data_IF_471389729406
#
_entry.id   IF_471389729406
#
_cell.length_a   1.000
_cell.length_b   1.000
_cell.length_c   1.000
_cell.angle_alpha   90.00
_cell.angle_beta   90.00
_cell.angle_gamma   90.00
#
_symmetry.space_group_name_H-M   'P 1'
#
loop_
_entity.id
_entity.type
_entity.pdbx_description
1 polymer ?
#
# COMPACT_ATOMS: atom_id res chain seq x y z
N UNK A 1 -54.25 -51.55 -35.03
CA UNK A 1 -52.99 -51.91 -35.81
C UNK A 1 -52.24 -50.76 -36.18
N UNK A 2 -50.86 -50.88 -36.58
CA UNK A 2 -49.54 -49.90 -36.39
C UNK A 2 -49.28 -49.70 -34.98
N UNK A 3 -47.94 -49.85 -34.50
CA UNK A 3 -47.22 -49.49 -33.55
C UNK A 3 -46.66 -48.53 -34.30
N UNK A 4 -46.26 -47.16 -33.85
CA UNK A 4 -44.92 -46.28 -33.75
C UNK A 4 -44.55 -46.22 -32.57
N UNK A 5 -43.51 -46.95 -32.47
CA UNK A 5 -42.38 -46.77 -31.60
C UNK A 5 -41.08 -45.83 -32.83
N UNK A 6 -40.78 -44.50 -31.99
CA UNK A 6 -39.48 -43.67 -32.28
C UNK A 6 -39.00 -43.34 -31.29
N UNK A 7 -37.30 -43.20 -30.84
CA UNK A 7 -36.24 -42.70 -30.11
C UNK A 7 -36.84 -41.52 -28.86
N UNK A 8 -35.84 -42.60 -27.73
CA UNK A 8 -34.99 -41.72 -26.97
C UNK A 8 -33.87 -40.80 -27.64
N UNK A 9 -33.94 -39.58 -27.61
CA UNK A 9 -32.58 -38.95 -27.94
C UNK A 9 -32.23 -38.06 -26.45
N UNK A 10 -31.03 -38.76 -25.42
CA UNK A 10 -30.39 -38.24 -24.51
C UNK A 10 -29.64 -37.37 -25.10
N UNK A 11 -29.46 -35.86 -24.95
CA UNK A 11 -28.19 -34.74 -25.63
C UNK A 11 -27.72 -33.62 -24.18
N UNK A 12 -27.12 -34.20 -23.47
CA UNK A 12 -26.03 -33.41 -23.42
C UNK A 12 -26.68 -31.60 -22.61
N UNK A 13 -26.21 -31.65 -21.28
CA UNK A 13 -25.49 -30.82 -20.34
C UNK A 13 -24.19 -29.99 -21.01
N UNK A 14 -24.48 -28.67 -21.15
CA UNK A 14 -23.46 -27.72 -21.64
C UNK A 14 -23.92 -26.70 -21.05
N UNK A 15 -23.96 -26.02 -20.24
CA UNK A 15 -23.92 -24.69 -19.52
C UNK A 15 -22.95 -23.60 -20.07
N UNK A 16 -22.44 -23.15 -20.80
CA UNK A 16 -21.58 -22.50 -21.55
C UNK A 16 -21.98 -20.84 -20.52
N UNK A 17 -21.46 -20.77 -19.27
CA UNK A 17 -21.41 -19.54 -18.32
C UNK A 17 -20.07 -19.33 -19.06
N UNK A 18 -19.70 -18.00 -18.56
CA UNK A 18 -18.98 -16.83 -18.54
C UNK A 18 -17.76 -16.87 -19.42
N UNK A 19 -17.97 -15.77 -20.62
CA UNK A 19 -17.08 -15.35 -21.14
C UNK A 19 -16.98 -13.50 -20.89
N UNK A 20 -16.73 -13.43 -19.68
CA UNK A 20 -16.12 -11.81 -19.43
C UNK A 20 -14.67 -12.15 -18.83
N UNK A 21 -13.96 -11.80 -19.92
CA UNK A 21 -12.03 -12.21 -19.41
C UNK A 21 -12.07 -10.43 -19.04
N UNK A 22 -12.29 -10.26 -17.57
CA UNK A 22 -11.81 -9.11 -16.82
C UNK A 22 -10.69 -9.80 -16.41
N UNK A 23 -9.41 -8.82 -17.16
CA UNK A 23 -7.99 -9.41 -16.80
C UNK A 23 -7.99 -9.81 -15.31
N UNK A 24 -7.06 -11.40 -14.97
CA UNK A 24 -6.85 -11.76 -14.05
C UNK A 24 -5.54 -11.33 -13.97
N UNK A 25 -5.26 -10.55 -12.94
CA UNK A 25 -3.87 -10.63 -12.72
C UNK A 25 -3.24 -12.03 -11.89
N UNK A 26 -2.11 -11.97 -12.28
CA UNK A 26 -1.15 -13.64 -12.49
C UNK A 26 -0.54 -13.57 -11.21
N UNK A 27 -1.56 -14.82 -10.14
CA UNK A 27 -1.38 -15.76 -9.01
C UNK A 27 0.10 -15.89 -9.40
N UNK A 28 1.30 -15.36 -9.25
CA UNK A 28 2.74 -16.30 -9.01
C UNK A 28 2.37 -17.05 -7.23
N UNK A 29 3.49 -17.74 -6.90
CA UNK A 29 3.51 -18.81 -6.17
C UNK A 29 3.73 -17.53 -4.71
N UNK A 30 2.96 -16.71 -4.02
CA UNK A 30 3.34 -16.35 -2.68
C UNK A 30 3.61 -16.67 -1.43
N UNK A 31 4.88 -16.82 -0.79
CA UNK A 31 4.95 -17.20 0.69
C UNK A 31 3.28 -17.01 1.58
N UNK A 32 3.17 -17.87 2.42
CA UNK A 32 1.93 -17.26 2.92
C UNK A 32 2.03 -16.27 4.10
N UNK A 33 1.43 -15.75 3.73
CA UNK A 33 0.65 -14.93 4.66
C UNK A 33 1.23 -14.08 6.11
N UNK A 34 2.10 -13.97 6.04
CA UNK A 34 2.42 -13.36 7.57
C UNK A 34 2.94 -11.49 7.04
N UNK A 35 2.54 -10.32 6.84
CA UNK A 35 2.34 -9.29 6.69
C UNK A 35 3.04 -8.54 8.00
N UNK A 36 4.16 -7.74 8.06
CA UNK A 36 4.79 -6.90 9.13
C UNK A 36 3.81 -6.21 10.05
N UNK A 37 3.55 -6.85 10.92
CA UNK A 37 2.44 -6.21 11.80
C UNK A 37 3.48 -4.97 12.79
N UNK A 38 2.95 -4.33 13.22
CA UNK A 38 4.03 -3.58 14.19
C UNK A 38 4.11 -3.78 15.99
N UNK A 39 2.62 -3.83 15.88
CA UNK A 39 2.84 -4.59 17.49
C UNK A 39 3.27 -5.84 17.95
N UNK A 40 3.74 -6.69 16.55
CA UNK A 40 4.26 -7.98 16.52
C UNK A 40 5.04 -8.24 15.58
N UNK A 41 6.20 -7.33 15.26
CA UNK A 41 6.94 -7.36 14.62
C UNK A 41 7.67 -8.59 14.79
N UNK A 42 8.20 -9.83 13.98
CA UNK A 42 9.43 -10.64 13.96
C UNK A 42 9.78 -10.44 12.60
N UNK A 43 11.65 -10.90 12.84
CA UNK A 43 12.21 -11.58 11.28
C UNK A 43 11.33 -12.64 10.48
N UNK A 44 11.50 -12.04 9.65
CA UNK A 44 10.53 -13.24 8.42
C UNK A 44 9.33 -12.59 7.68
N UNK A 45 8.96 -11.41 8.64
CA UNK A 45 7.48 -10.95 8.78
C UNK A 45 7.83 -10.86 6.97
N UNK A 46 6.90 -10.57 6.04
CA UNK A 46 6.61 -10.01 4.61
C UNK A 46 5.60 -9.04 4.11
N UNK A 47 5.81 -7.63 4.22
CA UNK A 47 5.07 -6.90 3.23
C UNK A 47 4.83 -6.97 2.35
N UNK A 48 3.94 -6.78 1.26
CA UNK A 48 3.91 -7.03 -0.46
C UNK A 48 3.08 -5.49 -0.39
N UNK A 49 3.40 -4.79 -1.60
CA UNK A 49 2.37 -3.91 -1.89
C UNK A 49 2.02 -3.15 -3.64
N UNK A 50 0.90 -2.87 -3.60
CA UNK A 50 0.81 -2.28 -4.89
C UNK A 50 1.17 -1.10 -5.79
N UNK A 51 1.61 -1.12 -6.67
CA UNK A 51 1.87 0.35 -6.66
C UNK A 51 0.73 0.99 -7.55
N UNK A 52 0.53 2.49 -7.47
CA UNK A 52 -0.45 2.80 -7.81
C UNK A 52 0.72 4.33 -8.34
N UNK A 53 -0.40 5.37 -9.32
CA UNK A 53 -0.14 6.45 -9.27
C UNK A 53 -1.18 7.30 -9.51
N UNK A 54 -1.19 8.45 -9.01
CA UNK A 54 -2.25 9.17 -8.42
C UNK A 54 -1.94 10.80 -9.30
N UNK A 55 -3.19 11.27 -9.78
CA UNK A 55 -3.03 12.79 -10.46
C UNK A 55 -3.92 13.18 -9.52
N UNK A 56 -3.90 14.97 -9.83
CA UNK A 56 -4.53 16.28 -9.78
C UNK A 56 -5.50 15.93 -8.59
N UNK A 57 -4.17 16.09 -7.49
CA UNK A 57 -4.31 16.11 -5.91
C UNK A 57 -5.10 17.07 -5.53
N UNK A 58 -4.61 18.30 -5.87
CA UNK A 58 -5.40 19.46 -5.87
C UNK A 58 -6.69 19.61 -5.89
N UNK A 59 -7.40 18.68 -6.76
CA UNK A 59 -8.74 18.54 -7.63
C UNK A 59 -9.52 18.02 -6.38
N UNK A 60 -11.04 18.64 -6.32
CA UNK A 60 -12.09 17.51 -5.45
C UNK A 60 -11.70 16.15 -6.03
N UNK A 61 -11.80 15.36 -7.13
CA UNK A 61 -11.78 13.91 -7.64
C UNK A 61 -11.23 13.26 -7.19
N UNK A 62 -10.97 12.37 -6.63
CA UNK A 62 -10.30 10.73 -5.34
C UNK A 62 -10.09 10.01 -6.52
N UNK A 63 -10.44 9.99 -8.19
CA UNK A 63 -10.72 8.98 -8.66
C UNK A 63 -9.67 8.78 -10.00
N UNK A 64 -8.89 9.97 -9.69
CA UNK A 64 -7.46 9.87 -11.08
C UNK A 64 -6.51 9.56 -10.69
N UNK A 65 -6.53 7.91 -10.99
CA UNK A 65 -5.48 6.99 -10.23
C UNK A 65 -5.21 6.02 -11.38
N UNK A 66 -4.54 5.22 -11.62
CA UNK A 66 -3.86 3.81 -11.77
C UNK A 66 -3.02 3.10 -10.91
N UNK A 67 -3.74 1.96 -11.06
CA UNK A 67 -3.06 0.61 -10.33
C UNK A 67 -1.74 0.26 -11.29
N UNK A 68 -0.14 -0.14 -10.98
CA UNK A 68 0.57 -0.34 -11.90
C UNK A 68 1.12 -1.86 -11.76
N UNK A 69 1.64 -2.63 -12.08
CA UNK A 69 1.82 -3.97 -11.99
C UNK A 69 3.25 -4.02 -11.21
N UNK A 70 3.96 -3.48 -10.78
CA UNK A 70 5.05 -2.61 -9.73
C UNK A 70 4.28 -3.39 -8.35
N UNK A 71 5.21 -4.23 -7.50
CA UNK A 71 4.89 -4.48 -5.99
C UNK A 71 6.38 -4.34 -5.24
N UNK A 72 6.12 -3.52 -4.31
CA UNK A 72 7.32 -3.53 -3.56
C UNK A 72 6.92 -4.51 -2.41
N UNK A 73 8.16 -5.39 -2.08
CA UNK A 73 8.42 -6.20 -0.94
C UNK A 73 9.23 -5.60 -0.16
N UNK A 74 8.58 -5.71 1.16
CA UNK A 74 9.49 -5.01 2.39
C UNK A 74 9.82 -6.35 3.44
N UNK A 75 11.18 -7.10 3.83
CA UNK A 75 10.85 -8.45 4.71
C UNK A 75 11.78 -7.34 5.73
N UNK A 76 11.58 -8.09 6.76
CA UNK A 76 11.98 -8.05 7.95
C UNK A 76 13.25 -8.76 8.22
N UNK A 77 14.78 -8.60 7.91
CA UNK A 77 15.71 -9.51 7.93
C UNK A 77 16.34 -9.66 8.91
N UNK A 78 16.61 -9.14 9.58
CA UNK A 78 17.04 -9.29 11.59
C UNK A 78 16.83 -8.38 12.42
N UNK A 79 16.94 -8.59 13.59
CA UNK A 79 17.34 -7.52 14.67
C UNK A 79 18.00 -7.27 15.48
N UNK A 80 18.58 -5.97 16.02
CA UNK A 80 19.86 -5.85 16.60
C UNK A 80 19.33 -4.95 17.78
N UNK A 81 20.52 -4.10 18.07
CA UNK A 81 19.96 -3.05 19.28
C UNK A 81 19.78 -1.86 18.73
N UNK A 82 19.90 -1.53 16.94
CA UNK A 82 18.84 -0.54 16.66
C UNK A 82 17.32 -0.68 16.11
N UNK A 83 17.48 -2.09 16.17
CA UNK A 83 15.82 -2.18 16.03
C UNK A 83 15.43 -3.44 14.76
N UNK A 84 14.84 -3.45 14.40
CA UNK A 84 14.11 -4.74 13.14
C UNK A 84 14.96 -3.99 11.79
N UNK A 85 15.48 -4.83 10.99
CA UNK A 85 16.29 -4.74 9.89
C UNK A 85 15.28 -4.66 9.07
N UNK A 86 14.70 -4.19 7.94
CA UNK A 86 14.29 -4.10 6.57
C UNK A 86 14.91 -4.32 5.26
N UNK A 87 14.77 -5.34 4.96
CA UNK A 87 14.86 -4.62 2.97
C UNK A 87 14.11 -4.56 2.87
N UNK A 88 14.01 -3.78 1.25
CA UNK A 88 12.89 -3.17 0.52
C UNK A 88 13.44 -3.51 -1.11
N UNK A 89 12.70 -3.92 -1.56
CA UNK A 89 12.64 -4.08 -2.99
C UNK A 89 11.70 -4.00 -3.99
N UNK A 90 12.01 -3.51 -5.37
CA UNK A 90 10.96 -3.54 -6.00
C UNK A 90 10.71 -4.88 -6.81
N UNK A 91 9.50 -5.20 -7.31
CA UNK A 91 9.29 -6.56 -8.31
C UNK A 91 8.49 -5.93 -8.99
N UNK A 92 8.78 -6.01 -10.39
CA UNK A 92 8.09 -5.51 -11.97
C UNK A 92 8.37 -6.74 -12.71
N UNK A 93 7.48 -6.38 -13.65
CA UNK A 93 7.42 -7.14 -14.94
C UNK A 93 7.43 -6.57 -16.47
N UNK A 94 8.87 -6.40 -16.31
CA UNK A 94 9.10 -5.65 -17.87
C UNK A 94 9.61 -4.01 -17.47
N UNK A 95 8.51 -3.14 -18.12
CA UNK A 95 8.97 -1.62 -17.49
C UNK A 95 8.77 -1.46 -16.39
N UNK A 96 9.26 -0.75 -15.99
CA UNK A 96 8.88 0.19 -14.43
C UNK A 96 8.48 1.61 -14.99
N UNK A 97 7.54 2.25 -14.21
CA UNK A 97 7.27 3.63 -14.02
C UNK A 97 7.95 3.86 -14.32
N UNK A 98 8.82 5.11 -14.88
CA UNK A 98 9.31 6.16 -14.89
C UNK A 98 10.04 6.66 -13.20
N UNK A 99 9.18 7.16 -12.50
CA UNK A 99 9.42 7.32 -11.38
C UNK A 99 10.40 6.33 -10.45
N UNK A 100 10.10 4.84 -11.10
CA UNK A 100 10.81 3.69 -10.25
C UNK A 100 11.15 3.22 -11.23
N UNK A 101 12.34 4.07 -12.37
CA UNK A 101 12.88 3.39 -13.44
C UNK A 101 14.40 3.46 -12.57
N UNK A 102 14.73 4.70 -11.92
CA UNK A 102 16.38 4.77 -11.74
C UNK A 102 16.19 4.09 -10.38
N UNK A 103 17.25 3.20 -10.21
CA UNK A 103 17.24 2.72 -9.14
C UNK A 103 16.37 0.79 -8.80
N UNK A 104 15.64 0.94 -9.66
CA UNK A 104 15.04 0.24 -9.27
C UNK A 104 15.20 -1.44 -9.56
N UNK A 105 16.32 -2.07 -9.45
CA UNK A 105 17.37 -3.16 -9.16
C UNK A 105 17.64 -2.82 -7.60
N UNK A 106 17.78 -1.62 -6.64
CA UNK A 106 18.40 -1.75 -5.67
C UNK A 106 17.30 -2.05 -4.89
N UNK A 107 18.29 -3.29 -3.68
CA UNK A 107 17.69 -3.08 -2.56
C UNK A 107 18.04 -2.10 -1.12
N UNK A 108 17.31 -1.34 -0.57
CA UNK A 108 17.24 -0.44 0.57
C UNK A 108 17.71 -1.17 1.65
N UNK A 109 17.86 -0.45 2.34
CA UNK A 109 18.12 -0.85 4.40
C UNK A 109 17.86 0.21 4.98
N UNK A 110 16.99 0.02 6.16
CA UNK A 110 16.53 0.76 6.99
C UNK A 110 16.15 -0.02 8.49
N UNK A 111 16.01 0.70 9.55
CA UNK A 111 15.11 0.37 10.52
C UNK A 111 14.20 0.72 11.11
N UNK A 112 13.51 -0.28 11.63
CA UNK A 112 12.35 -0.18 12.50
C UNK A 112 12.40 -0.07 13.69
N UNK A 113 12.23 0.83 14.57
CA UNK A 113 11.70 0.81 15.84
C UNK A 113 10.69 1.40 16.81
N UNK A 114 10.34 0.52 17.68
CA UNK A 114 8.81 1.60 18.46
C UNK A 114 9.89 1.93 19.43
N UNK A 115 9.77 3.37 19.93
CA UNK A 115 9.69 3.62 21.07
C UNK A 115 8.62 4.73 21.53
N UNK A 116 7.66 4.56 22.73
CA UNK A 116 6.94 5.13 23.17
C UNK A 116 5.94 5.21 22.26
N UNK A 117 5.23 4.44 21.99
CA UNK A 117 4.42 4.36 20.81
C UNK A 117 4.33 5.03 19.50
N UNK A 118 5.54 5.24 19.22
CA UNK A 118 5.99 5.91 17.88
C UNK A 118 7.17 4.75 17.25
N UNK A 119 6.44 4.39 15.98
CA UNK A 119 7.24 3.59 14.71
C UNK A 119 8.21 5.00 14.22
N UNK A 120 9.83 4.49 14.11
CA UNK A 120 11.09 5.39 14.31
C UNK A 120 11.46 4.89 13.59
N UNK A 121 12.04 5.26 12.09
CA UNK A 121 12.80 4.90 10.56
C UNK A 121 14.06 5.42 10.91
N UNK A 122 15.06 4.52 10.75
CA UNK A 122 16.35 5.01 11.04
C UNK A 122 17.22 4.52 9.46
N UNK A 123 18.41 5.39 8.61
CA UNK A 123 18.95 4.97 7.66
C UNK A 123 19.98 3.99 8.04
N UNK A 124 20.59 2.66 7.13
CA UNK A 124 21.07 1.42 7.57
C UNK A 124 22.45 2.18 6.85
N UNK A 125 23.43 2.41 7.48
CA UNK A 125 25.01 3.36 7.11
C UNK A 125 24.63 4.35 6.13
N UNK A 126 23.71 5.00 6.02
CA UNK A 126 23.46 6.27 5.45
C UNK A 126 23.60 7.33 6.07
N UNK A 127 23.54 8.80 5.60
CA UNK A 127 23.41 10.54 6.38
C UNK A 127 21.42 9.84 6.24
N UNK A 128 21.07 9.66 5.15
CA UNK A 128 19.76 10.39 4.87
C UNK A 128 18.83 8.50 4.52
N UNK A 129 17.37 8.56 4.80
CA UNK A 129 16.80 7.68 4.54
C UNK A 129 16.45 7.34 3.44
N UNK A 130 16.62 5.78 2.98
CA UNK A 130 16.79 4.92 1.74
C UNK A 130 15.88 4.59 1.51
N UNK A 131 14.09 5.03 1.45
CA UNK A 131 12.97 4.19 0.97
C UNK A 131 11.78 4.30 0.24
N UNK A 132 11.45 3.80 -0.56
CA UNK A 132 10.02 3.79 -1.23
C UNK A 132 8.43 4.24 -0.62
N UNK A 133 8.61 3.42 0.48
CA UNK A 133 7.65 3.75 1.33
C UNK A 133 7.66 5.06 2.08
N UNK A 134 8.67 5.08 3.13
CA UNK A 134 8.89 6.11 3.87
C UNK A 134 9.71 7.03 3.52
N UNK A 135 9.30 8.06 3.47
CA UNK A 135 9.61 9.92 2.97
C UNK A 135 10.14 10.36 4.22
N UNK A 136 10.66 11.89 4.00
CA UNK A 136 10.97 12.60 5.35
C UNK A 136 9.95 12.72 5.90
N UNK A 137 8.80 13.18 5.97
CA UNK A 137 7.95 13.21 7.46
C UNK A 137 7.89 12.18 8.06
N UNK A 138 7.53 11.21 8.03
CA UNK A 138 7.76 10.04 8.38
C UNK A 138 8.96 9.06 8.94
N UNK A 139 10.24 9.68 8.23
CA UNK A 139 11.65 9.57 8.46
C UNK A 139 12.25 10.46 9.69
N UNK A 140 11.85 11.48 9.84
CA UNK A 140 11.81 12.46 10.79
C UNK A 140 11.07 12.84 12.01
N UNK A 141 9.87 12.54 11.90
CA UNK A 141 8.95 12.47 12.97
C UNK A 141 8.46 11.13 13.69
N UNK A 142 8.57 10.25 12.88
CA UNK A 142 8.45 8.95 13.02
C UNK A 142 6.99 8.59 12.85
N UNK A 143 6.31 7.80 13.24
CA UNK A 143 4.56 7.45 13.23
C UNK A 143 4.00 7.08 14.42
N UNK A 144 3.20 7.89 14.94
CA UNK A 144 2.26 7.79 16.14
C UNK A 144 1.04 6.84 16.06
N UNK A 145 1.36 4.92 16.86
CA UNK A 145 0.79 4.00 17.14
C UNK A 145 -0.14 4.47 17.61
N UNK A 146 0.05 5.47 18.66
CA UNK A 146 -1.32 5.37 19.62
C UNK A 146 -2.45 5.62 19.02
N UNK A 147 -3.85 5.21 19.15
CA UNK A 147 -4.88 5.11 18.01
C UNK A 147 -5.38 6.97 18.19
N UNK A 148 -5.25 7.32 16.99
CA UNK A 148 -5.85 9.09 16.72
C UNK A 148 -7.55 9.05 17.26
N UNK A 149 -7.95 10.18 18.02
CA UNK A 149 -9.31 9.90 18.59
C UNK A 149 -9.93 10.80 17.36
N UNK A 150 -9.45 11.54 17.07
CA UNK A 150 -10.70 12.47 16.02
C UNK A 150 -10.11 13.45 14.92
N UNK A 151 -10.20 13.62 13.67
CA UNK A 151 -10.99 13.70 12.73
C UNK A 151 -11.64 12.56 12.73
N UNK A 152 -12.56 12.07 12.33
CA UNK A 152 -12.99 10.94 11.50
C UNK A 152 -12.57 11.18 9.76
N UNK A 153 -11.52 10.09 9.36
CA UNK A 153 -11.23 10.65 7.82
C UNK A 153 -11.99 9.80 6.82
N UNK A 154 -12.44 10.24 5.65
CA UNK A 154 -12.39 8.77 4.40
C UNK A 154 -11.71 8.74 3.81
N UNK A 155 -10.84 7.54 3.33
CA UNK A 155 -10.14 6.89 2.09
C UNK A 155 -10.95 6.84 0.90
N UNK A 156 -10.59 7.79 0.09
CA UNK A 156 -11.32 8.19 -0.49
C UNK A 156 -10.75 7.70 -2.46
N UNK A 157 -10.34 6.95 -3.31
CA UNK A 157 -9.54 6.41 -4.23
C UNK A 157 -8.20 6.39 -3.85
N UNK A 158 -7.44 7.26 -4.36
CA UNK A 158 -5.97 7.71 -3.77
C UNK A 158 -5.74 8.69 -2.74
N UNK A 159 -6.65 9.01 -2.27
CA UNK A 159 -6.50 10.04 -1.32
C UNK A 159 -7.38 10.33 -0.31
N UNK A 160 -6.95 11.75 0.48
CA UNK A 160 -8.48 11.51 1.83
C UNK A 160 -9.26 12.33 1.25
N UNK A 161 -10.31 12.70 1.93
CA UNK A 161 -11.49 13.87 1.94
C UNK A 161 -11.27 15.53 2.65
N UNK A 162 -10.16 15.11 3.29
CA UNK A 162 -9.44 16.69 3.59
C UNK A 162 -9.61 16.95 2.33
N UNK A 163 -9.85 18.55 3.14
CA UNK A 163 -9.52 19.91 1.97
C UNK A 163 -8.47 20.03 2.09
N UNK A 164 -7.51 20.40 0.65
CA UNK A 164 -6.38 20.61 0.55
C UNK A 164 -5.61 21.70 1.48
N UNK A 165 -4.39 21.73 2.03
CA UNK A 165 -3.73 22.46 3.13
C UNK A 165 -1.96 22.37 2.46
N UNK A 166 -1.29 23.24 3.22
CA UNK A 166 0.01 23.24 3.62
C UNK A 166 0.44 22.59 4.70
N UNK A 167 -0.33 21.77 5.78
CA UNK A 167 -0.47 21.55 6.84
C UNK A 167 0.14 19.70 7.56
N UNK A 168 0.53 19.87 8.45
CA UNK A 168 0.07 18.55 9.28
C UNK A 168 -1.52 18.21 9.35
N UNK A 169 -1.82 17.60 9.33
CA UNK A 169 -2.87 16.55 9.87
C UNK A 169 -3.27 15.38 9.72
N UNK A 170 -3.67 14.69 10.97
CA UNK A 170 -3.69 13.46 11.65
C UNK A 170 -5.30 12.89 11.58
N UNK A 171 -5.44 12.03 11.60
CA UNK A 171 -7.43 11.82 11.97
C UNK A 171 -7.44 10.00 11.83
N UNK A 172 -8.85 9.47 12.19
CA UNK A 172 -8.66 8.01 12.05
C UNK A 172 -9.86 7.45 10.77
N UNK A 173 -8.90 6.72 10.22
CA UNK A 173 -10.01 5.97 9.32
C UNK A 173 -10.99 4.77 9.88
N UNK A 174 -12.14 4.12 9.72
CA UNK A 174 -13.44 3.28 10.23
C UNK A 174 -13.58 2.49 9.34
N UNK A 175 -13.70 1.21 9.33
CA UNK A 175 -14.23 0.35 8.49
C UNK A 175 -14.04 0.39 7.28
N UNK A 176 -12.63 0.87 6.66
CA UNK A 176 -11.99 0.97 5.05
C UNK A 176 -11.70 -0.61 4.98
N UNK A 177 -11.92 -0.63 3.67
CA UNK A 177 -11.72 -2.06 3.07
C UNK A 177 -11.03 -1.72 1.33
N UNK A 178 -9.58 -2.58 1.87
CA UNK A 178 -8.96 -2.33 0.60
C UNK A 178 -8.53 -3.86 -0.08
N UNK A 179 -8.83 -4.03 -1.16
CA UNK A 179 -8.72 -5.56 -2.04
C UNK A 179 -9.35 -6.58 -1.16
N UNK A 180 -10.40 -6.09 -0.62
CA UNK A 180 -11.45 -7.28 -0.24
C UNK A 180 -10.80 -7.34 1.15
N UNK A 181 -10.10 -7.15 1.83
CA UNK A 181 -9.45 -7.11 3.45
C UNK A 181 -10.32 -5.70 4.15
N UNK A 182 -10.67 -5.83 4.68
CA UNK A 182 -11.57 -5.15 6.07
C UNK A 182 -11.00 -4.54 7.14
N UNK A 183 -10.35 -3.66 7.22
CA UNK A 183 -9.30 -2.82 8.50
C UNK A 183 -10.51 -2.42 9.53
N UNK A 184 -10.32 -2.26 10.80
CA UNK A 184 -11.56 -1.83 12.11
C UNK A 184 -11.34 -0.40 11.75
N UNK A 185 -10.13 -0.57 12.28
CA UNK A 185 -9.55 0.78 12.35
C UNK A 185 -7.85 1.74 12.21
N UNK A 186 -8.21 2.37 11.22
CA UNK A 186 -6.35 2.95 10.95
C UNK A 186 -6.27 4.53 11.17
N UNK A 187 -5.00 4.79 11.76
CA UNK A 187 -4.25 5.81 11.64
C UNK A 187 -4.18 6.63 10.63
N UNK A 188 -4.78 7.96 10.44
CA UNK A 188 -3.89 8.29 8.71
C UNK A 188 -3.58 9.57 9.30
N UNK A 189 -2.51 9.74 8.90
CA UNK A 189 -1.87 10.93 8.80
C UNK A 189 -1.42 11.10 7.41
N UNK A 190 -1.41 12.59 7.10
CA UNK A 190 -1.13 13.47 5.66
C UNK A 190 -0.34 14.81 6.51
N UNK A 191 0.78 15.03 5.58
CA UNK A 191 1.37 15.60 6.15
C UNK A 191 1.94 16.67 4.51
N UNK A 192 1.77 17.82 4.89
CA UNK A 192 1.96 18.68 3.20
C UNK A 192 2.71 19.78 3.35
N UNK A 193 3.21 20.32 4.99
CA UNK A 193 4.36 20.73 5.32
C UNK A 193 5.51 21.50 4.63
N UNK A 194 5.89 20.54 3.87
CA UNK A 194 6.97 20.69 2.51
C UNK A 194 6.63 21.59 1.75
N UNK A 195 5.06 20.79 1.52
CA UNK A 195 4.58 21.75 0.01
C UNK A 195 4.82 23.44 0.29
N UNK A 196 4.80 24.03 1.21
CA UNK A 196 4.99 25.25 1.34
C UNK A 196 6.49 26.24 1.26
N UNK A 197 7.05 25.03 0.84
CA UNK A 197 8.98 25.20 0.29
C UNK A 197 9.24 24.13 -1.11
N UNK A 198 7.98 23.84 -1.52
CA UNK A 198 8.18 23.31 -2.87
C UNK A 198 8.54 21.52 -2.95
N UNK A 199 8.56 20.88 -1.35
CA UNK A 199 8.44 19.97 -1.28
C UNK A 199 7.36 18.68 -1.68
N UNK A 200 7.20 17.91 -1.42
CA UNK A 200 6.41 16.88 -1.91
C UNK A 200 5.30 16.91 -0.41
N UNK A 201 4.09 16.21 -0.24
CA UNK A 201 3.28 16.07 0.82
C UNK A 201 3.42 14.50 0.45
N UNK A 202 3.09 14.09 1.71
CA UNK A 202 2.74 12.96 2.35
C UNK A 202 1.41 12.30 2.95
N UNK A 203 1.17 10.80 2.76
CA UNK A 203 -0.08 10.09 3.33
C UNK A 203 0.20 8.76 3.73
N UNK A 204 0.20 8.79 4.99
CA UNK A 204 0.01 7.28 5.49
C UNK A 204 -1.54 7.17 6.25
N UNK A 205 -1.63 5.73 6.10
CA UNK A 205 -2.60 4.99 6.55
C UNK A 205 -2.26 3.87 7.25
N UNK A 206 -2.60 3.02 8.45
CA UNK A 206 -1.36 2.66 9.12
C UNK A 206 -2.19 2.08 10.62
N UNK A 207 -1.44 0.96 10.90
CA UNK A 207 -1.99 0.63 12.43
C UNK A 207 -0.82 -0.02 13.27
N UNK A 208 -1.25 -0.50 14.68
CA UNK A 208 0.14 -1.04 14.88
C UNK A 208 0.21 -2.88 14.36
N UNK A 209 -1.51 -3.65 14.35
CA UNK A 209 -2.26 -5.02 13.66
C UNK A 209 -1.59 -5.00 12.59
N UNK A 210 -1.46 -3.61 11.49
CA UNK A 210 -1.91 -4.34 10.26
C UNK A 210 -0.43 -3.83 9.94
N UNK A 211 0.22 -2.77 10.28
CA UNK A 211 1.77 -2.22 9.69
C UNK A 211 1.16 -1.11 8.33
N UNK A 212 1.90 -0.73 7.51
CA UNK A 212 1.61 0.45 6.94
C UNK A 212 -0.07 -0.23 5.83
N UNK A 213 -0.86 -0.06 5.84
CA UNK A 213 -1.64 -0.14 4.65
C UNK A 213 -1.56 0.35 3.56
N UNK A 214 -1.68 1.45 3.83
CA UNK A 214 -1.34 2.76 2.53
C UNK A 214 -0.08 3.87 2.77
N UNK A 215 0.69 3.84 1.91
CA UNK A 215 1.80 5.13 1.93
C UNK A 215 1.40 5.77 0.22
N UNK A 216 1.18 7.34 0.52
CA UNK A 216 1.78 7.97 -0.86
C UNK A 216 2.55 9.47 -0.72
N UNK A 217 3.02 9.54 -1.41
CA UNK A 217 3.65 10.88 -1.72
C UNK A 217 3.09 11.41 -3.14
N UNK A 218 3.62 12.82 -3.00
CA UNK A 218 2.93 13.70 -4.42
C UNK A 218 3.13 14.99 -4.71
N UNK A 219 3.82 15.47 -5.61
CA UNK A 219 4.57 16.22 -5.82
C UNK A 219 3.86 18.08 -5.69
N UNK A 220 4.84 19.10 -5.51
CA UNK A 220 3.64 20.55 -5.29
C UNK A 220 3.55 21.05 -6.65
N UNK A 221 4.67 20.71 -7.56
CA UNK A 221 4.83 21.14 -9.02
C UNK A 221 3.77 20.53 -9.94
N UNK A 222 3.71 18.62 -10.18
CA UNK A 222 2.83 18.40 -10.83
C UNK A 222 1.10 18.24 -10.11
N UNK A 223 0.92 17.97 -9.00
CA UNK A 223 0.20 17.38 -8.23
C UNK A 223 -0.52 15.25 -8.91
N UNK A 224 1.26 15.50 -9.28
CA UNK A 224 0.67 13.88 -9.56
C UNK A 224 1.78 13.15 -8.40
N UNK A 225 1.58 12.28 -7.84
CA UNK A 225 2.75 11.14 -6.99
C UNK A 225 2.28 9.47 -7.73
N UNK A 226 2.81 8.91 -6.44
CA UNK A 226 2.54 7.28 -6.46
C UNK A 226 2.60 7.04 -5.13
N UNK A 227 2.38 5.89 -5.23
CA UNK A 227 1.88 5.07 -3.43
C UNK A 227 1.87 4.05 -3.69
N UNK A 228 1.75 3.04 -2.03
CA UNK A 228 1.72 1.87 -2.12
C UNK A 228 0.65 1.36 -1.23
N UNK A 229 -0.38 0.35 -1.90
CA UNK A 229 -1.07 -0.46 -1.54
C UNK A 229 -0.76 -1.60 -0.59
N UNK A 230 -1.28 -1.68 0.94
CA UNK A 230 -0.52 -3.30 0.88
C UNK A 230 -1.84 -4.15 0.14
N UNK A 231 -1.11 -5.51 -0.37
CA UNK A 231 -1.84 -6.84 -0.76
C UNK A 231 -2.07 -7.62 0.02
N UNK A 232 -3.50 -8.22 0.37
CA UNK A 232 -3.82 -8.87 1.21
C UNK A 232 -2.83 -10.16 1.19
N UNK A 233 -2.77 -10.85 2.31
CA UNK A 233 -2.07 -12.38 2.63
C UNK A 233 -2.59 -13.02 1.68
N UNK A 234 -1.60 -13.54 0.76
CA UNK A 234 -1.94 -14.74 -0.20
C UNK A 234 -2.20 -16.32 1.17
N UNK A 235 -3.44 -16.22 0.98
CA UNK A 235 -4.12 -17.50 1.70
C UNK A 235 -3.50 -18.69 1.12
#
# INVERSE_FOLDING_TARGET
MAKQITYVIAFSIAILLIHSCKKECPAGPVSAGNPIQFDQMAVGQTSRYLGLLGEKYYQSSTDDFVYTDDTLVLTIVGKDAKGFQVAEEVRYNGDVDGWLAPEKDSVYHYYLDIKDDTLKIYPDGTSYLKSRLFHYAAGSTGLSLAPVANPKIQIAGWKTDLSYCECFRNGYAQDYSLFGQDYDRLNVVVDNRSMAFDGNGETYVYAGKYGIVRASTYSWWTSSGYGWDLLPAAE
#
